data_IF_316448652223
#
_entry.id   IF_316448652223
#
_cell.length_a   1.000
_cell.length_b   1.000
_cell.length_c   1.000
_cell.angle_alpha   90.00
_cell.angle_beta   90.00
_cell.angle_gamma   90.00
#
_symmetry.space_group_name_H-M   'P 1'
#
loop_
_entity.id
_entity.type
_entity.pdbx_description
1 polymer ?
#
# COMPACT_ATOMS: atom_id res chain seq x y z
N UNK A 1 65.40 1.13 18.23
CA UNK A 1 65.51 1.02 17.03
C UNK A 1 65.04 -0.73 17.18
N UNK A 2 63.95 -0.83 16.09
CA UNK A 2 62.64 -0.12 15.52
C UNK A 2 61.74 0.03 15.56
N UNK A 3 60.76 1.02 15.51
CA UNK A 3 59.97 1.47 14.69
C UNK A 3 58.57 1.01 14.60
N UNK A 4 57.04 0.95 14.84
CA UNK A 4 56.21 0.30 14.66
C UNK A 4 55.23 0.47 13.73
N UNK A 5 54.75 0.39 12.63
CA UNK A 5 53.73 0.46 11.43
C UNK A 5 52.38 0.82 11.99
N UNK A 6 52.01 2.33 11.59
CA UNK A 6 50.92 2.83 11.33
C UNK A 6 50.23 2.91 9.95
N UNK A 7 49.37 2.15 9.83
CA UNK A 7 48.67 1.56 8.42
C UNK A 7 47.24 2.96 8.17
N UNK A 8 47.93 4.59 7.91
CA UNK A 8 46.60 4.71 7.27
C UNK A 8 45.97 5.00 6.07
N UNK A 9 44.19 4.80 5.77
CA UNK A 9 43.70 4.42 4.77
C UNK A 9 43.94 5.41 3.77
N UNK A 10 43.61 4.76 2.39
CA UNK A 10 44.32 5.42 1.13
C UNK A 10 43.10 5.69 0.41
N UNK A 11 42.77 7.23 -0.22
CA UNK A 11 41.53 7.63 -0.48
C UNK A 11 41.90 7.48 -2.28
N UNK A 12 41.30 6.95 -2.89
CA UNK A 12 41.40 7.16 -4.15
C UNK A 12 40.39 7.83 -4.97
N UNK A 13 41.21 9.33 -5.56
CA UNK A 13 40.64 9.87 -6.34
C UNK A 13 40.19 9.38 -7.89
N UNK A 14 39.20 9.56 -8.39
CA UNK A 14 39.07 8.70 -10.03
C UNK A 14 38.11 9.99 -10.72
N UNK A 15 38.75 10.91 -11.52
CA UNK A 15 38.43 11.72 -12.50
C UNK A 15 37.28 11.50 -13.10
N UNK A 16 36.30 11.97 -13.63
CA UNK A 16 35.45 12.03 -14.68
C UNK A 16 36.06 12.30 -16.17
N UNK A 17 36.17 11.20 -16.93
CA UNK A 17 36.44 11.96 -18.59
C UNK A 17 35.09 12.61 -19.40
N UNK A 18 35.11 13.77 -19.43
CA UNK A 18 34.49 13.92 -20.43
C UNK A 18 34.41 13.71 -21.76
N UNK A 19 33.51 13.51 -22.76
CA UNK A 19 33.27 12.97 -23.85
C UNK A 19 32.28 13.75 -24.59
N UNK A 20 33.04 14.58 -26.11
CA UNK A 20 32.29 14.98 -26.80
C UNK A 20 31.66 14.56 -27.97
N UNK A 21 30.44 14.32 -28.28
CA UNK A 21 30.07 13.40 -29.36
C UNK A 21 30.03 14.14 -30.62
N UNK A 22 30.74 14.15 -31.63
CA UNK A 22 30.35 14.49 -33.01
C UNK A 22 29.66 13.95 -33.71
N UNK A 23 28.55 14.74 -34.72
CA UNK A 23 27.87 14.40 -35.35
C UNK A 23 27.84 13.03 -36.01
N UNK A 24 26.06 12.55 -36.06
CA UNK A 24 25.98 11.64 -36.97
C UNK A 24 24.22 11.51 -37.24
N UNK A 25 24.21 11.75 -38.95
CA UNK A 25 22.85 12.19 -39.52
C UNK A 25 22.01 10.79 -38.83
N UNK A 26 20.63 11.59 -38.55
CA UNK A 26 19.83 10.46 -38.35
C UNK A 26 18.81 10.72 -39.18
N UNK A 27 18.71 9.26 -39.79
CA UNK A 27 17.50 9.19 -40.72
C UNK A 27 16.05 8.73 -40.02
N UNK A 28 15.51 9.79 -40.18
CA UNK A 28 13.77 9.54 -40.09
C UNK A 28 13.83 8.25 -40.64
N UNK A 29 13.50 7.14 -39.47
CA UNK A 29 12.40 6.33 -39.62
C UNK A 29 11.57 6.59 -38.43
N UNK A 30 10.26 6.72 -38.75
CA UNK A 30 8.98 7.08 -38.29
C UNK A 30 9.28 6.27 -36.70
N UNK A 31 9.28 6.41 -35.77
CA UNK A 31 9.00 6.14 -34.55
C UNK A 31 7.33 6.30 -34.04
N UNK A 32 6.60 5.47 -34.08
CA UNK A 32 5.21 5.65 -33.20
C UNK A 32 5.78 6.01 -31.40
N UNK A 33 5.50 7.24 -31.15
CA UNK A 33 5.28 7.89 -29.63
C UNK A 33 4.92 6.67 -29.13
N UNK A 34 5.25 6.18 -28.43
CA UNK A 34 4.30 5.04 -27.43
C UNK A 34 4.60 6.57 -26.15
N UNK A 35 2.90 6.74 -26.18
CA UNK A 35 2.31 7.55 -24.94
C UNK A 35 2.79 7.01 -23.66
N UNK A 36 3.76 7.55 -22.94
CA UNK A 36 4.39 7.17 -22.02
C UNK A 36 3.22 7.16 -20.59
N UNK A 37 2.79 5.94 -19.79
CA UNK A 37 1.63 5.76 -19.42
C UNK A 37 2.25 6.49 -18.23
N UNK A 38 2.01 8.08 -17.73
CA UNK A 38 2.19 8.92 -16.57
C UNK A 38 1.23 9.04 -15.83
N UNK A 39 1.42 8.20 -14.39
CA UNK A 39 0.39 8.69 -13.48
C UNK A 39 0.58 10.53 -12.73
N UNK A 40 0.08 11.97 -12.85
CA UNK A 40 0.37 12.77 -12.31
C UNK A 40 -0.64 13.06 -10.88
N UNK A 41 -0.85 11.78 -10.43
CA UNK A 41 -2.09 11.98 -9.22
C UNK A 41 -2.99 12.29 -9.45
N UNK A 42 -4.38 12.19 -8.89
CA UNK A 42 -6.11 12.61 -8.48
C UNK A 42 -6.35 13.32 -8.38
N UNK A 43 -7.44 14.49 -8.23
CA UNK A 43 -7.85 14.82 -7.94
C UNK A 43 -8.68 14.60 -6.07
N UNK A 44 -9.26 13.50 -6.37
CA UNK A 44 -8.76 12.80 -4.59
C UNK A 44 -8.33 12.28 -4.10
N UNK A 45 -7.04 12.31 -4.67
CA UNK A 45 -5.55 11.62 -3.95
C UNK A 45 -4.22 12.58 -4.11
N UNK A 46 -3.68 13.16 -3.04
CA UNK A 46 -2.56 13.92 -2.45
C UNK A 46 -1.70 13.72 -2.44
N UNK A 47 -0.95 12.89 -3.50
CA UNK A 47 0.37 12.23 -3.89
C UNK A 47 1.74 13.65 -3.67
N UNK A 48 2.58 12.68 -2.99
CA UNK A 48 3.81 13.28 -3.09
C UNK A 48 4.32 13.60 -4.25
N UNK A 49 5.21 14.35 -4.78
CA UNK A 49 6.18 14.40 -5.74
C UNK A 49 6.82 12.50 -6.37
N UNK A 50 7.72 12.59 -4.91
CA UNK A 50 8.39 10.89 -4.60
C UNK A 50 7.32 10.23 -4.68
N UNK A 51 6.31 9.88 -4.08
CA UNK A 51 4.66 8.75 -4.75
C UNK A 51 4.82 8.83 -6.32
N UNK A 52 4.91 9.73 -6.76
CA UNK A 52 4.28 9.60 -8.44
C UNK A 52 5.39 9.60 -8.68
N UNK A 53 6.71 9.88 -8.91
CA UNK A 53 7.89 9.27 -9.57
C UNK A 53 7.60 8.02 -9.26
N UNK A 54 7.78 7.44 -7.78
CA UNK A 54 7.84 5.50 -7.50
C UNK A 54 6.93 5.10 -8.82
N UNK A 55 5.44 5.15 -8.57
CA UNK A 55 4.69 4.85 -9.40
C UNK A 55 4.80 4.71 -10.86
N UNK A 56 5.41 5.94 -11.24
CA UNK A 56 6.06 5.61 -12.96
C UNK A 56 7.28 5.24 -13.17
N UNK A 57 7.69 5.30 -12.21
CA UNK A 57 9.40 4.37 -11.70
C UNK A 57 8.71 2.75 -12.26
N UNK A 58 7.89 2.17 -11.36
CA UNK A 58 7.39 0.77 -11.24
C UNK A 58 6.59 0.95 -12.75
N UNK A 59 5.65 1.63 -13.38
CA UNK A 59 5.39 1.27 -14.41
C UNK A 59 6.25 1.26 -15.45
N UNK A 60 6.47 2.23 -15.75
CA UNK A 60 7.91 2.36 -17.13
C UNK A 60 9.08 1.15 -16.69
N UNK A 61 8.97 0.35 -15.78
CA UNK A 61 10.09 -0.70 -15.98
C UNK A 61 9.62 -2.29 -15.65
N UNK A 62 7.88 -1.61 -15.77
CA UNK A 62 7.55 -3.29 -15.65
C UNK A 62 7.54 -4.23 -13.99
N UNK A 63 7.98 -2.71 -12.88
CA UNK A 63 8.47 -3.88 -12.14
C UNK A 63 7.37 -3.61 -10.87
N UNK A 64 7.36 -4.65 -9.77
CA UNK A 64 6.26 -4.32 -8.76
C UNK A 64 6.71 -3.03 -8.07
N UNK A 65 5.34 -2.06 -7.17
CA UNK A 65 5.51 -1.23 -6.19
C UNK A 65 4.95 -2.14 -5.26
N UNK A 66 6.14 -1.79 -4.37
CA UNK A 66 5.95 -1.88 -3.04
C UNK A 66 6.03 -0.90 -1.70
N UNK A 67 4.49 -0.45 -1.60
CA UNK A 67 4.01 0.82 -0.73
C UNK A 67 3.76 0.29 0.23
N UNK A 68 4.58 0.37 1.42
CA UNK A 68 4.69 0.13 2.60
C UNK A 68 4.45 1.76 4.16
N UNK A 69 3.35 1.88 5.05
CA UNK A 69 3.18 2.69 5.47
C UNK A 69 2.09 1.97 6.76
N UNK A 70 1.47 3.40 7.87
CA UNK A 70 0.59 2.86 8.52
C UNK A 70 -0.36 2.51 8.05
N UNK A 71 -1.55 1.91 8.80
CA UNK A 71 -2.54 1.82 8.48
C UNK A 71 -3.61 3.32 8.25
N UNK A 72 -4.19 3.04 6.84
CA UNK A 72 -5.09 4.33 6.93
C UNK A 72 -4.00 5.54 6.37
N UNK A 73 -3.04 5.31 5.96
CA UNK A 73 -2.47 6.35 5.05
C UNK A 73 -2.85 6.35 3.61
N UNK A 74 -4.01 5.74 2.98
CA UNK A 74 -4.16 5.58 1.71
C UNK A 74 -3.41 4.76 0.51
N UNK A 75 -2.66 3.32 1.30
CA UNK A 75 -2.32 2.99 0.15
C UNK A 75 -2.96 1.89 -0.77
N UNK A 76 -4.32 1.42 0.19
CA UNK A 76 -5.17 0.67 -1.22
C UNK A 76 -5.73 1.68 -2.07
N UNK A 77 -5.82 2.77 -1.42
CA UNK A 77 -6.45 3.93 -2.41
C UNK A 77 -5.40 4.04 -3.37
N UNK A 78 -4.41 4.59 -2.93
CA UNK A 78 -3.59 4.90 -4.38
C UNK A 78 -3.16 3.96 -5.68
N UNK A 79 -3.91 2.73 -5.38
CA UNK A 79 -3.87 1.85 -6.42
C UNK A 79 -4.99 1.38 -7.23
N UNK A 80 -6.03 2.26 -6.86
CA UNK A 80 -7.47 2.70 -7.33
C UNK A 80 -7.29 3.84 -8.32
N UNK A 81 -6.64 4.95 -7.75
CA UNK A 81 -6.28 6.02 -8.30
C UNK A 81 -5.25 5.64 -9.49
N UNK A 82 -4.50 4.96 -9.14
CA UNK A 82 -3.47 4.64 -10.36
C UNK A 82 -4.14 3.92 -11.81
N UNK A 83 -5.24 2.98 -11.14
CA UNK A 83 -6.43 2.31 -12.09
C UNK A 83 -7.02 3.63 -12.68
N UNK A 84 -7.94 4.37 -12.18
CA UNK A 84 -8.40 5.25 -12.70
C UNK A 84 -7.67 6.47 -13.84
N UNK A 85 -6.71 6.81 -13.20
CA UNK A 85 -5.71 8.06 -14.18
C UNK A 85 -5.54 7.07 -15.46
N UNK A 86 -5.18 5.60 -15.26
CA UNK A 86 -3.98 5.37 -16.77
C UNK A 86 -5.63 4.64 -17.10
N UNK A 87 -7.20 4.38 -16.66
CA UNK A 87 -7.67 4.43 -17.05
C UNK A 87 -7.75 2.50 -17.56
N UNK A 88 -7.24 1.74 -16.91
CA UNK A 88 -7.16 0.36 -16.80
C UNK A 88 -7.89 -0.21 -15.69
N UNK A 89 -8.34 -1.69 -15.75
CA UNK A 89 -9.06 -1.93 -14.66
C UNK A 89 -8.14 -2.74 -13.64
N UNK A 90 -8.98 -2.35 -12.55
CA UNK A 90 -8.25 -3.01 -11.30
C UNK A 90 -8.85 -4.86 -11.10
N UNK A 91 -7.60 -5.41 -10.63
CA UNK A 91 -7.84 -6.96 -9.59
C UNK A 91 -7.41 -6.51 -8.66
N UNK A 92 -8.12 -7.00 -7.11
CA UNK A 92 -7.86 -6.84 -6.20
C UNK A 92 -7.54 -8.24 -5.51
N UNK A 93 -6.80 -8.40 -4.75
CA UNK A 93 -6.61 -9.52 -4.30
C UNK A 93 -5.90 -9.20 -2.62
N UNK A 94 -6.78 -9.31 -1.78
CA UNK A 94 -6.81 -8.86 -0.26
C UNK A 94 -6.38 -10.44 0.58
N UNK A 95 -5.58 -9.82 1.09
CA UNK A 95 -4.37 -10.97 1.97
C UNK A 95 -5.15 -11.46 3.07
N UNK A 96 -5.47 -12.50 3.39
CA UNK A 96 -5.52 -13.13 5.07
C UNK A 96 -4.66 -13.62 5.42
N UNK A 97 -4.70 -14.14 6.60
CA UNK A 97 -3.53 -14.68 8.03
C UNK A 97 -3.61 -16.04 7.31
N UNK A 98 -4.56 -16.71 6.68
CA UNK A 98 -4.79 -18.20 5.99
C UNK A 98 -4.41 -18.48 4.45
N UNK A 99 -4.24 -16.93 4.03
CA UNK A 99 -4.18 -17.16 2.52
C UNK A 99 -2.77 -17.83 2.22
N UNK A 100 -3.14 -18.54 1.21
CA UNK A 100 -2.04 -18.75 0.31
C UNK A 100 -1.48 -18.91 -0.64
N UNK A 101 0.26 -18.59 -1.42
CA UNK A 101 0.33 -18.28 -2.54
C UNK A 101 -0.21 -18.95 -3.71
N UNK A 102 -0.27 -20.03 -3.77
CA UNK A 102 -1.18 -21.01 -4.67
C UNK A 102 -2.73 -21.28 -4.84
N UNK A 103 -3.60 -19.76 -3.96
CA UNK A 103 -4.70 -19.63 -4.21
C UNK A 103 -4.77 -18.68 -4.86
N UNK A 104 -3.73 -17.43 -4.73
CA UNK A 104 -3.35 -16.64 -6.14
C UNK A 104 -3.50 -17.11 -7.45
N UNK A 105 -2.69 -18.13 -7.49
CA UNK A 105 -2.69 -18.99 -8.92
C UNK A 105 -3.87 -19.31 -9.51
N UNK A 106 -4.18 -20.87 -8.48
CA UNK A 106 -5.62 -21.42 -8.69
C UNK A 106 -5.90 -22.21 -7.72
N UNK A 107 -7.21 -22.57 -7.50
CA UNK A 107 -7.20 -24.17 -6.34
C UNK A 107 -7.83 -24.91 -7.35
N UNK A 108 -7.56 -26.57 -7.08
CA UNK A 108 -7.75 -27.60 -7.62
C UNK A 108 -8.79 -28.21 -6.96
N UNK A 109 -10.45 -28.36 -6.96
CA UNK A 109 -11.30 -29.22 -6.42
C UNK A 109 -11.71 -30.41 -6.82
N UNK A 110 -10.28 -31.22 -6.00
CA UNK A 110 -10.38 -32.94 -5.57
C UNK A 110 -11.51 -33.41 -5.60
N UNK A 111 -11.92 -33.08 -4.40
CA UNK A 111 -13.29 -33.71 -3.92
C UNK A 111 -14.65 -33.34 -5.06
N UNK A 112 -14.57 -32.16 -5.96
CA UNK A 112 -15.98 -32.54 -6.58
C UNK A 112 -15.65 -33.33 -7.85
N UNK A 113 -14.31 -33.35 -8.12
CA UNK A 113 -13.46 -34.22 -9.55
C UNK A 113 -14.13 -35.85 -9.14
N UNK A 114 -13.47 -36.01 -7.52
CA UNK A 114 -13.56 -37.83 -7.27
C UNK A 114 -15.19 -37.78 -6.96
N UNK A 115 -15.96 -37.07 -6.68
CA UNK A 115 -17.49 -37.29 -6.67
C UNK A 115 -18.40 -37.38 -7.77
N UNK A 116 -17.72 -36.56 -9.10
CA UNK A 116 -17.93 -36.63 -10.64
C UNK A 116 -17.91 -37.63 -10.59
N UNK A 117 -16.74 -38.44 -10.76
CA UNK A 117 -15.88 -39.77 -11.26
C UNK A 117 -17.09 -40.63 -10.54
N UNK A 118 -17.50 -40.67 -9.46
CA UNK A 118 -18.35 -42.07 -8.90
C UNK A 118 -19.60 -42.11 -9.61
N UNK A 119 -19.93 -40.62 -9.79
CA UNK A 119 -21.36 -40.75 -10.93
C UNK A 119 -21.50 -40.99 -12.17
N UNK A 120 -20.22 -41.10 -12.50
CA UNK A 120 -20.19 -41.52 -13.95
C UNK A 120 -20.22 -39.88 -15.34
N UNK A 121 -20.38 -39.08 -14.47
CA UNK A 121 -20.51 -37.61 -14.77
C UNK A 121 -19.48 -37.04 -16.28
N UNK A 122 -20.08 -36.75 -17.61
CA UNK A 122 -18.60 -36.71 -18.80
C UNK A 122 -17.66 -35.64 -18.50
N UNK A 123 -18.23 -34.67 -17.54
CA UNK A 123 -17.44 -33.54 -17.23
C UNK A 123 -16.11 -33.68 -16.21
N UNK A 124 -16.32 -35.09 -15.95
CA UNK A 124 -15.03 -35.55 -14.89
C UNK A 124 -13.72 -35.44 -16.42
N UNK A 125 -13.55 -36.17 -17.63
CA UNK A 125 -12.63 -35.73 -18.55
C UNK A 125 -11.91 -34.36 -18.71
N UNK A 126 -12.65 -33.73 -18.30
CA UNK A 126 -11.26 -32.40 -18.27
C UNK A 126 -11.55 -31.93 -17.11
N UNK A 127 -9.94 -31.83 -16.59
CA UNK A 127 -9.65 -31.48 -15.33
C UNK A 127 -9.80 -29.80 -14.93
N UNK A 128 -9.89 -29.06 -16.03
CA UNK A 128 -10.46 -27.98 -16.13
C UNK A 128 -11.53 -27.28 -15.62
N UNK A 129 -11.93 -28.29 -15.69
CA UNK A 129 -13.98 -27.79 -14.99
C UNK A 129 -13.52 -27.67 -12.86
N UNK A 130 -12.62 -28.61 -13.06
CA UNK A 130 -12.21 -28.05 -11.28
C UNK A 130 -11.33 -27.29 -10.95
N UNK A 131 -10.84 -26.31 -11.73
CA UNK A 131 -9.58 -25.50 -11.38
C UNK A 131 -10.50 -24.16 -11.55
N UNK A 132 -10.36 -23.49 -10.39
CA UNK A 132 -10.65 -21.82 -10.17
C UNK A 132 -9.44 -21.44 -10.33
N UNK A 133 -9.62 -20.35 -11.26
CA UNK A 133 -8.45 -19.60 -11.66
C UNK A 133 -8.66 -18.63 -10.05
N UNK A 134 -7.16 -18.76 -9.82
CA UNK A 134 -6.89 -17.23 -8.82
C UNK A 134 -7.04 -15.95 -9.41
N UNK A 135 -6.33 -14.83 -8.30
CA UNK A 135 -6.08 -13.54 -8.91
C UNK A 135 -4.86 -13.37 -9.68
N UNK A 136 -3.96 -13.63 -9.57
CA UNK A 136 -2.58 -13.72 -10.45
C UNK A 136 -3.06 -14.22 -11.76
N UNK A 137 -4.21 -15.81 -11.97
CA UNK A 137 -4.39 -16.16 -13.38
C UNK A 137 -5.21 -15.00 -14.09
N UNK A 138 -6.20 -14.45 -13.34
CA UNK A 138 -6.94 -13.64 -13.78
C UNK A 138 -6.89 -12.34 -14.33
N UNK A 139 -5.15 -11.85 -13.93
CA UNK A 139 -4.82 -11.14 -14.32
C UNK A 139 -3.48 -11.27 -15.27
N UNK A 140 -3.02 -12.24 -15.41
CA UNK A 140 -2.64 -12.73 -16.55
C UNK A 140 -2.60 -12.97 -17.73
N UNK A 141 -4.28 -13.37 -17.87
CA UNK A 141 -5.31 -13.85 -18.94
C UNK A 141 -5.86 -12.45 -19.23
N UNK A 142 -5.67 -11.80 -18.29
CA UNK A 142 -6.77 -10.54 -18.89
C UNK A 142 -7.10 -10.00 -20.11
N UNK A 143 -5.77 -10.11 -21.46
CA UNK A 143 -6.25 -9.81 -22.25
C UNK A 143 -5.95 -8.41 -22.58
N UNK A 144 -5.87 -7.78 -21.66
CA UNK A 144 -5.62 -6.31 -21.30
C UNK A 144 -4.39 -6.09 -20.24
N UNK A 145 -4.14 -4.73 -20.52
CA UNK A 145 -3.39 -4.06 -19.44
C UNK A 145 -4.00 -3.95 -18.62
N UNK A 146 -3.34 -4.72 -16.89
CA UNK A 146 -4.57 -4.21 -15.80
C UNK A 146 -3.88 -3.50 -14.93
N UNK A 147 -4.04 -2.97 -13.54
CA UNK A 147 -3.63 -3.05 -12.13
C UNK A 147 -3.99 -3.97 -11.10
N UNK A 148 -3.16 -5.19 -10.96
CA UNK A 148 -3.13 -5.76 -9.49
C UNK A 148 -3.08 -5.37 -8.55
N UNK A 149 -3.47 -5.36 -7.65
CA UNK A 149 -3.22 -5.04 -5.98
C UNK A 149 -3.49 -6.17 -5.13
N UNK A 150 -2.14 -6.44 -4.66
CA UNK A 150 -2.08 -7.56 -3.80
C UNK A 150 -1.84 -6.64 -2.15
N UNK A 151 -3.04 -6.14 -1.96
CA UNK A 151 -3.46 -5.75 -0.55
C UNK A 151 -2.73 -6.60 0.81
N UNK A 152 -2.09 -5.78 1.78
CA UNK A 152 -1.74 -6.05 3.01
C UNK A 152 -1.06 -7.72 2.82
N UNK A 153 0.26 -7.51 1.76
CA UNK A 153 1.03 -8.95 1.87
C UNK A 153 1.48 -9.46 3.38
N UNK A 154 1.78 -8.39 4.35
CA UNK A 154 2.16 -8.92 5.99
C UNK A 154 1.03 -9.48 6.91
N UNK A 155 -0.47 -9.66 6.45
CA UNK A 155 -1.04 -10.26 7.03
C UNK A 155 -0.67 -12.04 6.75
N UNK A 156 -0.20 -12.38 5.52
CA UNK A 156 -0.09 -13.80 5.35
C UNK A 156 0.89 -14.90 6.32
N UNK A 157 1.54 -15.45 5.72
CA UNK A 157 2.56 -16.37 6.50
C UNK A 157 4.19 -15.65 6.26
N UNK A 158 4.88 -15.46 6.89
CA UNK A 158 6.52 -15.07 6.72
C UNK A 158 6.87 -15.95 5.23
N UNK A 159 6.55 -16.78 5.10
CA UNK A 159 6.99 -17.69 3.44
C UNK A 159 6.15 -16.93 2.16
N UNK A 160 5.07 -16.20 2.49
CA UNK A 160 4.14 -16.33 1.69
C UNK A 160 4.01 -15.21 0.48
N UNK A 161 5.37 -14.03 1.26
CA UNK A 161 6.23 -12.99 -0.21
C UNK A 161 6.82 -13.84 -0.74
N UNK A 162 7.75 -14.81 -0.55
CA UNK A 162 9.17 -15.62 -0.77
C UNK A 162 8.65 -16.50 -1.82
N UNK A 163 6.97 -17.22 -1.79
CA UNK A 163 6.24 -18.41 -2.52
C UNK A 163 5.55 -17.82 -3.98
N UNK A 164 5.64 -15.76 -4.07
CA UNK A 164 5.33 -15.17 -5.46
C UNK A 164 6.51 -15.00 -6.10
N UNK A 165 7.78 -14.62 -5.92
CA UNK A 165 8.62 -14.08 -5.86
C UNK A 165 8.73 -14.53 -7.54
N UNK A 166 8.91 -15.91 -7.78
CA UNK A 166 8.99 -16.52 -9.53
C UNK A 166 7.54 -15.84 -9.89
N UNK A 167 6.23 -15.86 -9.67
CA UNK A 167 5.47 -15.52 -10.36
C UNK A 167 5.41 -14.06 -10.75
N UNK A 168 5.76 -13.43 -9.73
CA UNK A 168 6.08 -11.75 -9.95
C UNK A 168 7.44 -11.05 -10.86
N UNK A 169 8.11 -12.24 -10.72
CA UNK A 169 9.22 -11.68 -11.85
C UNK A 169 9.19 -11.76 -13.08
N UNK A 170 8.57 -13.07 -13.22
CA UNK A 170 8.14 -13.59 -14.55
C UNK A 170 6.98 -13.73 -15.10
N UNK A 171 6.30 -13.42 -14.46
CA UNK A 171 4.82 -12.88 -15.10
C UNK A 171 4.33 -14.24 -15.45
N UNK A 172 4.92 -15.55 -14.89
CA UNK A 172 4.20 -16.71 -15.54
C UNK A 172 3.92 -17.99 -14.17
N UNK A 173 2.93 -18.76 -14.41
CA UNK A 173 3.51 -19.99 -13.32
C UNK A 173 2.82 -21.19 -13.97
N UNK A 174 3.29 -22.51 -13.35
CA UNK A 174 2.76 -23.40 -14.18
C UNK A 174 1.37 -24.25 -13.50
N UNK A 175 0.71 -25.21 -14.20
CA UNK A 175 -0.81 -25.69 -13.42
C UNK A 175 -0.34 -27.24 -13.92
N UNK A 176 -0.34 -27.85 -12.40
CA UNK A 176 0.11 -29.11 -12.34
C UNK A 176 -1.03 -29.81 -13.15
N UNK A 177 -2.32 -29.62 -12.91
CA UNK A 177 -2.87 -30.50 -13.25
C UNK A 177 -3.30 -30.43 -14.84
N UNK A 178 -3.21 -29.16 -15.66
CA UNK A 178 -3.56 -29.17 -17.26
C UNK A 178 -2.10 -29.43 -17.55
N UNK A 179 -1.18 -29.42 -17.23
CA UNK A 179 0.37 -29.57 -17.72
C UNK A 179 0.79 -27.90 -18.37
N UNK A 180 -0.14 -27.28 -18.20
CA UNK A 180 0.14 -26.11 -18.76
C UNK A 180 0.73 -24.62 -18.04
N UNK A 181 1.75 -23.78 -18.51
CA UNK A 181 2.40 -22.84 -18.23
C UNK A 181 1.23 -21.71 -19.02
N UNK A 182 0.79 -21.18 -17.45
CA UNK A 182 -0.01 -19.87 -17.82
C UNK A 182 1.06 -18.54 -17.52
N UNK A 183 1.11 -17.55 -19.15
CA UNK A 183 1.99 -16.34 -19.22
C UNK A 183 1.51 -14.67 -18.98
N UNK A 184 1.50 -14.28 -18.88
CA UNK A 184 0.98 -12.95 -19.02
C UNK A 184 1.10 -12.25 -20.34
N UNK A 185 0.15 -12.09 -21.15
CA UNK A 185 -0.13 -11.30 -22.76
C UNK A 185 0.37 -9.77 -22.56
N UNK A 186 -0.11 -9.35 -21.33
CA UNK A 186 -0.04 -8.02 -21.13
C UNK A 186 0.58 -8.27 -19.42
N UNK A 187 1.79 -7.39 -19.17
CA UNK A 187 2.07 -7.14 -17.90
C UNK A 187 1.61 -6.09 -16.97
N UNK A 188 0.92 -6.88 -15.73
CA UNK A 188 0.35 -6.04 -15.39
C UNK A 188 1.04 -4.87 -14.36
N UNK A 189 0.62 -3.57 -13.90
CA UNK A 189 1.02 -2.96 -13.05
C UNK A 189 0.69 -3.51 -11.64
N UNK A 190 1.91 -4.05 -11.04
CA UNK A 190 1.54 -4.82 -9.73
C UNK A 190 1.74 -3.95 -8.64
N UNK A 191 0.97 -3.54 -7.89
CA UNK A 191 0.86 -2.64 -6.28
C UNK A 191 0.99 -3.36 -5.30
N UNK A 192 1.52 -3.78 -4.06
CA UNK A 192 1.59 -4.33 -3.11
C UNK A 192 1.47 -3.16 -1.46
N UNK A 193 0.61 -3.46 -1.46
CA UNK A 193 0.57 -2.93 0.42
C UNK A 193 1.04 -3.59 1.37
N UNK A 194 1.46 -2.96 2.14
CA UNK A 194 1.88 -3.69 3.56
C UNK A 194 1.85 -2.69 4.62
N UNK A 195 0.87 -3.14 5.90
CA UNK A 195 0.80 -2.38 7.13
C UNK A 195 2.37 -1.94 7.92
N UNK A 196 2.97 -2.86 7.47
CA UNK A 196 4.56 -3.06 8.40
C UNK A 196 4.32 -3.57 9.69
N UNK A 197 3.36 -4.71 9.95
CA UNK A 197 2.83 -5.66 11.22
C UNK A 197 3.92 -6.61 10.73
N UNK A 198 4.53 -7.17 10.18
CA UNK A 198 5.32 -8.22 10.15
C UNK A 198 6.54 -7.75 9.07
N UNK A 199 7.85 -7.77 9.27
CA UNK A 199 9.18 -7.56 8.20
C UNK A 199 9.32 -8.53 6.85
N UNK A 200 9.27 -7.70 6.05
CA UNK A 200 8.97 -8.70 4.67
C UNK A 200 10.26 -9.09 4.10
N UNK A 201 10.63 -10.22 3.72
CA UNK A 201 12.36 -10.75 3.70
C UNK A 201 12.98 -9.79 2.53
N UNK A 202 14.35 -9.42 2.87
CA UNK A 202 15.25 -8.50 1.93
C UNK A 202 15.33 -9.91 0.19
N UNK A 203 14.94 -10.74 0.03
CA UNK A 203 14.73 -11.04 -1.16
C UNK A 203 13.35 -10.54 -2.03
N UNK A 204 12.47 -10.35 -1.54
CA UNK A 204 11.30 -9.91 -2.00
C UNK A 204 11.46 -8.22 -1.62
N UNK A 205 12.06 -7.27 -1.09
CA UNK A 205 12.10 -6.55 -1.62
C UNK A 205 13.01 -5.54 -2.39
N UNK A 206 14.42 -6.42 -2.94
CA UNK A 206 15.16 -6.05 -4.10
C UNK A 206 14.43 -5.94 -5.29
N UNK A 207 13.18 -7.23 -5.54
CA UNK A 207 12.50 -7.58 -6.67
C UNK A 207 11.61 -6.14 -7.12
N UNK A 208 11.21 -5.37 -5.74
CA UNK A 208 10.51 -4.26 -5.91
C UNK A 208 10.62 -3.14 -5.87
N UNK A 209 10.30 -1.93 -6.96
CA UNK A 209 10.45 -0.53 -6.35
C UNK A 209 9.54 -0.71 -4.73
N UNK A 210 10.19 0.49 -4.34
CA UNK A 210 10.20 0.31 -2.32
C UNK A 210 9.67 2.25 -2.39
N UNK A 211 8.56 2.18 -2.15
CA UNK A 211 7.57 2.99 -1.30
C UNK A 211 7.50 3.45 -0.08
N UNK A 212 7.48 4.31 1.16
CA UNK A 212 7.40 4.30 2.62
C UNK A 212 6.20 5.74 2.31
N UNK A 213 4.86 5.86 2.92
CA UNK A 213 4.09 6.59 2.63
C UNK A 213 3.89 6.94 4.18
N UNK A 214 4.71 8.16 4.35
CA UNK A 214 4.23 8.74 6.12
C UNK A 214 3.04 9.35 6.42
N UNK A 215 2.83 9.03 7.80
CA UNK A 215 0.99 9.53 8.17
C UNK A 215 1.99 11.36 8.02
N UNK A 216 0.45 11.67 7.08
CA UNK A 216 0.14 12.86 6.68
C UNK A 216 0.43 13.72 7.58
N UNK A 217 1.26 15.30 7.38
CA UNK A 217 1.32 15.95 8.11
C UNK A 217 -0.26 17.34 8.50
N UNK A 218 -0.29 18.04 9.74
CA UNK A 218 -1.44 18.88 9.31
C UNK A 218 -2.04 19.17 8.33
N UNK A 219 -1.30 19.83 7.51
CA UNK A 219 -1.63 20.70 6.27
C UNK A 219 -2.05 19.68 5.08
N UNK A 220 -1.15 18.54 4.96
CA UNK A 220 -1.93 17.66 3.97
C UNK A 220 -3.35 16.74 4.83
N UNK A 221 -3.35 16.37 5.84
CA UNK A 221 -4.68 16.17 6.82
C UNK A 221 -6.03 16.74 6.48
N UNK A 222 -5.40 18.26 6.22
CA UNK A 222 -6.35 19.02 6.54
C UNK A 222 -7.06 18.87 4.51
N UNK A 223 -6.38 19.00 3.73
CA UNK A 223 -6.62 18.66 2.28
C UNK A 223 -7.53 17.57 2.29
N UNK A 224 -6.88 16.26 3.01
CA UNK A 224 -7.54 15.21 3.21
C UNK A 224 -8.87 15.21 3.24
N UNK A 225 -9.14 15.61 4.56
CA UNK A 225 -10.10 15.88 5.39
C UNK A 225 -11.53 17.06 3.75
N UNK A 226 -10.81 18.24 3.40
CA UNK A 226 -11.83 19.04 2.26
C UNK A 226 -12.07 17.97 1.47
N UNK A 227 -11.31 17.21 0.95
CA UNK A 227 -11.90 16.04 -0.22
C UNK A 227 -13.67 15.41 0.31
N UNK A 228 -13.11 14.93 1.81
CA UNK A 228 -14.08 14.19 2.16
C UNK A 228 -15.48 15.28 2.84
N UNK A 229 -15.12 15.92 3.33
CA UNK A 229 -15.94 16.75 4.41
C UNK A 229 -16.05 18.26 4.16
N UNK A 230 -16.62 18.31 2.31
CA UNK A 230 -16.11 19.76 1.94
C UNK A 230 -17.39 21.08 2.28
N UNK A 231 -16.15 22.52 2.48
CA UNK A 231 -17.03 23.27 3.57
C UNK A 231 -16.80 23.08 5.47
N UNK A 232 -16.21 22.54 5.68
CA UNK A 232 -16.14 21.93 7.05
C UNK A 232 -15.66 23.58 7.49
N UNK A 233 -15.88 23.87 8.58
CA UNK A 233 -15.84 25.14 9.30
C UNK A 233 -13.88 25.16 10.00
N UNK A 234 -13.52 26.22 9.11
CA UNK A 234 -11.85 26.17 9.57
C UNK A 234 -11.26 26.00 10.83
N UNK A 235 -11.98 26.86 11.70
CA UNK A 235 -11.61 27.23 13.13
C UNK A 235 -12.14 25.28 13.88
N UNK A 236 -13.17 24.90 13.45
CA UNK A 236 -13.36 23.44 13.93
C UNK A 236 -12.30 21.97 13.75
N UNK A 237 -12.08 22.15 12.25
CA UNK A 237 -11.06 21.54 11.69
C UNK A 237 -9.57 21.70 12.18
N UNK A 238 -9.10 22.85 12.34
CA UNK A 238 -7.89 23.24 13.14
C UNK A 238 -7.86 22.79 14.62
N UNK A 239 -8.99 23.04 15.56
CA UNK A 239 -9.10 22.68 16.49
C UNK A 239 -9.18 21.44 16.97
N UNK A 240 -10.10 20.46 16.28
CA UNK A 240 -9.70 18.91 15.76
C UNK A 240 -8.86 18.63 15.38
N UNK A 241 -8.20 18.92 14.67
CA UNK A 241 -6.83 17.92 13.82
C UNK A 241 -5.77 18.39 15.01
N UNK A 242 -5.74 19.85 15.98
CA UNK A 242 -4.65 19.67 16.45
C UNK A 242 -4.75 18.66 18.00
N UNK A 243 -6.11 18.60 18.87
CA UNK A 243 -6.66 17.63 19.43
C UNK A 243 -6.23 16.18 19.46
N UNK A 244 -5.99 15.73 17.69
CA UNK A 244 -5.93 14.63 16.91
C UNK A 244 -4.61 13.90 17.34
N UNK A 245 -3.64 15.16 16.67
CA UNK A 245 -2.08 14.86 16.77
C UNK A 245 -1.83 14.99 18.66
N UNK A 246 -2.11 15.78 19.03
CA UNK A 246 -2.18 15.61 20.85
C UNK A 246 -2.25 14.21 21.10
N UNK A 247 -3.11 13.69 20.46
CA UNK A 247 -3.25 12.40 21.34
C UNK A 247 -2.40 11.09 20.43
N UNK A 248 -1.88 11.48 19.29
CA UNK A 248 -1.20 10.82 18.54
C UNK A 248 0.39 10.83 18.90
N UNK A 249 0.48 11.94 19.20
CA UNK A 249 2.35 11.92 20.06
C UNK A 249 1.86 11.66 21.50
N UNK A 250 1.22 11.46 21.62
CA UNK A 250 1.69 11.02 23.19
C UNK A 250 2.19 9.59 23.11
N UNK A 251 3.05 9.98 24.45
CA UNK A 251 4.07 8.40 24.64
C UNK A 251 3.47 7.55 25.03
N UNK A 252 3.36 6.28 24.56
CA UNK A 252 2.40 4.84 25.64
C UNK A 252 1.67 4.52 24.40
N UNK A 253 1.37 5.44 23.93
CA UNK A 253 -0.33 4.50 22.87
C UNK A 253 0.35 3.61 22.19
N UNK A 254 -0.57 2.29 22.23
CA UNK A 254 -0.46 0.97 21.56
C UNK A 254 -0.86 1.02 20.35
N UNK A 255 -1.68 1.84 20.26
CA UNK A 255 -2.59 2.50 18.86
C UNK A 255 -2.96 3.19 18.37
N UNK A 256 -1.90 4.08 17.55
CA UNK A 256 -2.17 5.46 17.06
C UNK A 256 -2.89 5.79 16.41
N UNK A 257 -4.23 6.42 16.30
CA UNK A 257 -4.94 6.75 15.36
C UNK A 257 -4.79 7.21 14.10
N UNK A 258 -5.39 6.54 12.94
CA UNK A 258 -5.36 7.07 11.83
C UNK A 258 -6.05 7.64 10.78
N UNK A 259 -5.85 7.84 9.38
CA UNK A 259 -6.80 8.77 8.85
C UNK A 259 -8.31 8.60 8.81
N UNK A 260 -8.33 7.40 8.90
CA UNK A 260 -10.19 6.87 9.09
C UNK A 260 -10.68 7.38 10.39
N UNK A 261 -9.72 6.88 11.19
CA UNK A 261 -10.29 7.23 12.79
C UNK A 261 -10.70 8.71 12.88
N UNK A 262 -9.82 9.72 12.33
CA UNK A 262 -10.17 11.28 12.25
C UNK A 262 -11.24 11.41 11.47
N UNK A 263 -11.42 10.86 10.15
CA UNK A 263 -12.39 11.38 9.32
C UNK A 263 -13.50 10.73 10.04
N UNK A 264 -13.64 9.81 10.73
CA UNK A 264 -14.97 9.37 11.37
C UNK A 264 -15.42 10.04 12.79
N UNK A 265 -14.21 10.77 13.19
CA UNK A 265 -14.50 11.79 14.49
C UNK A 265 -14.57 12.59 14.22
N UNK A 266 -14.50 13.47 12.89
CA UNK A 266 -15.10 14.78 12.28
C UNK A 266 -16.15 14.35 11.87
N UNK A 267 -16.61 12.99 11.30
CA UNK A 267 -18.09 13.19 11.01
C UNK A 267 -18.55 13.13 11.83
N UNK A 268 -18.68 12.57 13.23
CA UNK A 268 -19.69 12.58 14.58
C UNK A 268 -19.96 14.14 15.04
N UNK A 269 -18.51 14.78 15.02
CA UNK A 269 -18.54 16.52 15.59
C UNK A 269 -19.71 17.01 14.65
N UNK A 270 -19.40 16.79 13.72
CA UNK A 270 -20.61 17.46 12.09
C UNK A 270 -21.88 16.55 12.91
N UNK A 271 -22.42 15.67 13.00
CA UNK A 271 -23.74 15.24 13.24
C UNK A 271 -24.18 15.50 14.40
N UNK A 272 -23.33 16.16 15.52
CA UNK A 272 -23.80 16.62 16.84
C UNK A 272 -24.12 17.88 16.68
N UNK A 273 -23.55 18.90 15.95
CA UNK A 273 -23.25 19.92 15.28
C UNK A 273 -22.40 20.94 16.13
N UNK A 274 -21.40 20.84 16.19
CA UNK A 274 -20.15 20.83 17.46
C UNK A 274 -19.46 21.87 16.92
N UNK A 275 -18.64 23.07 17.34
CA UNK A 275 -18.33 24.26 17.43
C UNK A 275 -16.65 24.00 17.74
N UNK A 276 -15.85 24.75 17.30
CA UNK A 276 -14.96 24.79 18.01
C UNK A 276 -14.54 25.19 19.71
N UNK A 277 -15.50 25.86 19.78
CA UNK A 277 -15.61 26.52 21.74
C UNK A 277 -15.99 25.25 22.18
N UNK A 278 -16.92 24.40 21.70
CA UNK A 278 -17.52 23.19 22.25
C UNK A 278 -16.31 21.40 22.53
N UNK A 279 -15.28 21.91 21.64
CA UNK A 279 -13.80 21.04 21.69
C UNK A 279 -12.84 21.79 22.74
N UNK A 280 -13.10 23.13 22.84
CA UNK A 280 -11.90 24.00 23.62
C UNK A 280 -12.64 23.56 25.12
N UNK A 281 -13.79 24.10 25.91
CA UNK A 281 -14.37 23.81 27.00
C UNK A 281 -14.17 23.10 28.13
N UNK A 282 -13.16 21.75 27.66
CA UNK A 282 -13.31 20.49 28.37
C UNK A 282 -12.23 20.20 28.61
N UNK A 283 -10.98 21.47 28.55
CA UNK A 283 -9.31 21.31 28.93
C UNK A 283 -9.23 20.78 30.51
N UNK A 284 -10.78 20.72 30.87
CA UNK A 284 -10.41 19.47 32.15
C UNK A 284 -10.36 18.24 32.36
N UNK A 285 -11.32 17.36 31.27
CA UNK A 285 -10.98 15.69 30.21
C UNK A 285 -9.82 15.80 29.86
N UNK A 286 -8.68 15.28 30.28
CA UNK A 286 -7.53 15.09 29.26
C UNK A 286 -8.16 14.30 27.55
N UNK A 287 -9.53 13.38 28.15
CA UNK A 287 -10.14 12.73 26.77
C UNK A 287 -10.52 13.81 25.86
N UNK A 288 -10.58 13.42 24.36
CA UNK A 288 -11.74 14.63 24.04
C UNK A 288 -12.77 14.07 23.76
N UNK A 289 -14.25 14.91 23.63
CA UNK A 289 -15.70 14.69 23.23
C UNK A 289 -15.29 13.41 21.58
N UNK A 290 -16.61 12.51 22.22
CA UNK A 290 -16.27 11.01 21.44
C UNK A 290 -15.04 10.61 20.57
N UNK A 291 -13.91 10.44 22.07
CA UNK A 291 -12.57 10.09 21.74
C UNK A 291 -12.64 8.66 21.70
N UNK A 292 -14.06 7.66 21.49
CA UNK A 292 -14.39 6.33 20.98
C UNK A 292 -14.27 5.87 19.79
N UNK A 293 -14.12 6.95 18.74
CA UNK A 293 -13.70 7.44 17.49
C UNK A 293 -12.46 7.85 17.11
N UNK A 294 -11.76 7.80 18.02
CA UNK A 294 -10.00 7.97 18.07
C UNK A 294 -9.44 6.75 18.57
N UNK A 295 -9.58 6.46 19.99
CA UNK A 295 -8.91 5.51 20.62
C UNK A 295 -9.96 4.02 20.84
N UNK A 296 -9.71 2.95 20.06
CA UNK A 296 -9.79 2.01 19.51
C UNK A 296 -8.97 1.10 21.05
N UNK A 297 -8.55 1.03 21.39
CA UNK A 297 -7.79 0.05 22.42
C UNK A 297 -8.20 0.73 24.20
N UNK A 298 -8.80 0.19 24.66
CA UNK A 298 -8.80 0.33 26.67
C UNK A 298 -7.84 0.61 26.76
N UNK A 299 -6.29 -0.11 26.56
CA UNK A 299 -5.61 0.40 27.19
C UNK A 299 -4.93 1.52 27.04
N UNK A 300 -5.27 2.25 25.82
CA UNK A 300 -4.91 3.65 25.36
C UNK A 300 -5.82 5.22 26.48
N UNK A 301 -7.34 4.55 26.27
CA UNK A 301 -8.05 5.08 27.55
C UNK A 301 -7.99 5.36 28.44
N UNK A 302 -7.31 4.18 29.20
CA UNK A 302 -7.17 4.04 30.62
C UNK A 302 -5.79 5.29 30.39
N UNK A 303 -4.76 5.34 29.79
CA UNK A 303 -3.65 5.35 30.02
C UNK A 303 -4.21 7.73 30.07
N UNK A 304 -4.69 7.88 29.28
CA UNK A 304 -5.07 9.28 29.05
C UNK A 304 -6.19 9.64 30.10
N UNK A 305 -7.20 8.66 30.89
CA UNK A 305 -7.52 8.95 31.92
C UNK A 305 -7.04 8.79 33.46
N UNK A 306 -5.93 7.77 33.35
CA UNK A 306 -4.73 8.53 34.37
C UNK A 306 -3.87 9.88 34.02
N UNK A 307 -3.75 10.19 32.60
CA UNK A 307 -2.91 11.48 32.14
C UNK A 307 -4.06 12.72 32.87
N UNK A 308 -5.13 12.63 32.61
CA UNK A 308 -6.63 13.66 33.12
C UNK A 308 -6.36 13.67 34.80
N UNK A 309 -6.42 12.76 35.34
CA UNK A 309 -6.10 12.57 36.99
C UNK A 309 -5.21 12.99 37.03
N UNK A 310 -4.00 12.72 37.16
CA UNK A 310 -2.32 13.42 37.27
C UNK A 310 -2.52 15.22 37.12
N UNK A 311 -3.13 15.66 36.39
CA UNK A 311 -3.23 17.16 35.91
C UNK A 311 -4.40 17.66 36.64
N UNK A 312 -4.98 16.97 37.39
CA UNK A 312 -6.08 17.97 37.80
C UNK A 312 -6.05 17.64 39.45
N UNK A 313 -4.50 16.96 39.74
CA UNK A 313 -4.38 17.11 41.21
C UNK A 313 -2.95 17.53 41.39
N UNK A 314 -2.38 18.35 40.52
CA UNK A 314 -1.68 19.56 40.45
C UNK A 314 -2.07 20.64 39.84
N UNK A 315 -3.33 20.89 40.02
CA UNK A 315 -3.72 22.42 39.98
C UNK A 315 -4.65 22.63 41.27
#
# INVERSE_FOLDING_TARGET
MPQRLTQQPRIVTTQSPQFTVKGARINAASEKVETTMKFEGTADYVATDDLTIAVNAAVTLERPLLVKGEPGTGKTELARQVSQALGLRMIEWNIKSTTRAQQGLYEYDAVSRLRDSQLGEERVHDVRNYIRKGKLWEAFEAGEKVVLLIDEIDKADIEFPNDLLQELDQMEFFVYETGETIKADNRPIVIITSNNEKELPDAFLRRCFFHYIRFPEMETLKKIVEVHHPGIKEALLTTALTQFYEIRDQQGLKKKPSTSEVLDWLKLLLAEDMDAADLKKNGASALPKLHGALLKNEQDVHLFERLAFMARSQR
#
